data_IF_487144217875
#
_entry.id   IF_487144217875
#
_cell.length_a   1.000
_cell.length_b   1.000
_cell.length_c   1.000
_cell.angle_alpha   90.00
_cell.angle_beta   90.00
_cell.angle_gamma   90.00
#
_symmetry.space_group_name_H-M   'P 1'
#
loop_
_entity.id
_entity.type
_entity.pdbx_description
1 polymer ?
#
# COMPACT_ATOMS: atom_id res chain seq x y z
N UNK A 1 25.69 0.14 -11.11
CA UNK A 1 24.58 -1.01 -10.62
C UNK A 1 23.24 -0.51 -10.60
N UNK A 2 22.69 -1.48 -10.79
CA UNK A 2 21.01 -1.11 -11.44
C UNK A 2 20.44 -1.74 -10.15
N UNK A 3 19.94 -0.70 -9.40
CA UNK A 3 19.12 -1.48 -8.11
C UNK A 3 17.42 -1.37 -8.56
N UNK A 4 17.13 -2.57 -8.74
CA UNK A 4 15.74 -2.99 -8.61
C UNK A 4 15.01 -3.33 -7.36
N UNK A 5 14.34 -3.09 -6.88
CA UNK A 5 13.56 -3.76 -5.59
C UNK A 5 11.81 -3.68 -5.69
N UNK A 6 11.59 -4.32 -4.96
CA UNK A 6 9.75 -4.70 -4.74
C UNK A 6 9.86 -4.16 -3.36
N UNK A 7 9.18 -3.13 -2.41
CA UNK A 7 8.91 -3.52 -1.10
C UNK A 7 7.12 -3.39 -1.07
N UNK A 8 7.01 -3.99 -0.26
CA UNK A 8 5.19 -4.41 -0.68
C UNK A 8 4.84 -3.91 1.33
N UNK A 9 4.13 -3.08 1.60
CA UNK A 9 3.38 -3.13 2.55
C UNK A 9 2.07 -3.13 2.93
N UNK A 10 1.27 -3.85 4.29
CA UNK A 10 -0.01 -4.06 4.96
C UNK A 10 -0.27 -2.13 5.19
N UNK A 11 -1.98 -1.75 5.01
CA UNK A 11 -2.34 -0.47 5.09
C UNK A 11 -3.83 -1.00 5.98
N UNK A 12 -4.18 -0.39 6.82
CA UNK A 12 -5.60 -0.19 7.50
C UNK A 12 -6.09 0.87 7.26
N UNK A 13 -7.34 0.98 7.40
CA UNK A 13 -8.23 2.19 7.85
C UNK A 13 -7.43 3.29 8.88
N UNK A 14 -7.24 2.78 9.63
CA UNK A 14 -6.83 3.54 11.08
C UNK A 14 -5.41 2.54 11.27
N UNK A 15 -4.45 3.57 12.24
CA UNK A 15 -2.55 3.30 12.07
C UNK A 15 -3.22 2.11 13.68
N UNK A 16 -2.78 1.20 13.62
CA UNK A 16 -2.74 0.11 14.73
C UNK A 16 -1.63 1.05 15.45
N UNK A 17 -2.05 1.60 16.83
CA UNK A 17 -1.41 1.47 17.96
C UNK A 17 -0.69 0.46 18.86
N UNK A 18 1.03 0.20 18.36
CA UNK A 18 1.53 -0.53 18.80
C UNK A 18 1.55 -0.39 20.18
N UNK A 19 0.69 -1.42 21.10
CA UNK A 19 0.50 -1.60 22.70
C UNK A 19 2.27 -1.53 22.75
N UNK A 20 2.80 -0.51 23.53
CA UNK A 20 3.60 -0.36 24.46
C UNK A 20 4.02 -1.46 25.21
N UNK A 21 5.02 -2.42 24.77
CA UNK A 21 5.31 -3.81 25.46
C UNK A 21 5.87 -2.66 26.78
N UNK A 22 5.25 -2.95 27.86
CA UNK A 22 5.99 -2.38 29.47
C UNK A 22 7.37 -3.21 29.60
N UNK A 23 7.92 -3.42 28.81
CA UNK A 23 9.54 -3.94 28.85
C UNK A 23 10.32 -2.46 28.89
N UNK A 24 10.94 -2.34 30.10
CA UNK A 24 12.41 -1.77 30.32
C UNK A 24 12.98 -1.63 28.98
N UNK A 25 13.57 -0.16 28.77
CA UNK A 25 14.65 0.39 27.81
C UNK A 25 13.74 0.92 26.47
N UNK A 26 12.93 1.42 26.47
CA UNK A 26 12.01 2.33 25.31
C UNK A 26 12.69 3.50 24.75
N UNK A 27 13.75 3.57 25.50
CA UNK A 27 14.62 4.79 24.29
C UNK A 27 14.99 4.75 23.03
N UNK A 28 15.00 4.08 22.69
CA UNK A 28 15.36 3.66 20.94
C UNK A 28 14.21 3.10 20.07
N UNK A 29 13.04 3.21 20.52
CA UNK A 29 11.72 2.71 19.97
C UNK A 29 11.26 3.89 19.17
N UNK A 30 11.90 4.23 18.21
CA UNK A 30 11.66 4.26 17.14
C UNK A 30 9.95 4.60 16.90
N UNK A 31 8.96 5.62 16.89
CA UNK A 31 7.60 5.77 16.70
C UNK A 31 7.17 5.12 15.11
N UNK A 32 7.85 4.37 14.60
CA UNK A 32 7.31 4.10 13.60
C UNK A 32 5.61 4.74 13.44
N UNK A 33 5.27 5.50 12.53
CA UNK A 33 4.04 5.90 12.76
C UNK A 33 3.67 5.26 11.23
N UNK A 34 3.16 4.22 11.63
CA UNK A 34 2.18 3.47 10.26
C UNK A 34 1.75 4.34 9.31
N UNK A 35 1.53 4.24 8.85
CA UNK A 35 0.69 5.09 7.60
C UNK A 35 -0.76 4.49 7.13
N UNK A 36 -2.41 5.00 7.08
CA UNK A 36 -3.13 4.58 7.08
C UNK A 36 -3.41 4.24 5.27
N UNK A 37 -4.40 3.99 5.29
CA UNK A 37 -5.37 3.66 3.49
C UNK A 37 -4.78 5.20 3.08
N UNK A 38 -5.76 6.12 4.04
CA UNK A 38 -5.60 7.25 3.09
C UNK A 38 -4.73 8.05 3.00
N UNK A 39 -3.68 7.80 3.60
CA UNK A 39 -2.21 8.21 3.54
C UNK A 39 -1.45 8.14 2.18
N UNK A 40 -1.62 6.81 2.22
CA UNK A 40 -1.07 5.82 1.59
C UNK A 40 -1.44 6.29 0.02
N UNK A 41 -2.85 6.50 -0.09
CA UNK A 41 -3.70 6.85 -1.15
C UNK A 41 -3.20 8.18 -1.73
N UNK A 42 -3.52 9.51 -0.91
CA UNK A 42 -3.04 10.58 -1.12
C UNK A 42 -1.47 10.69 -1.53
N UNK A 43 -0.47 10.04 -1.38
CA UNK A 43 0.63 9.70 -1.68
C UNK A 43 0.89 9.10 -2.87
N UNK A 44 0.20 8.18 -3.00
CA UNK A 44 0.25 7.82 -4.69
C UNK A 44 -0.65 8.98 -5.26
N UNK A 45 -1.31 9.66 -5.19
CA UNK A 45 -2.09 10.54 -5.63
C UNK A 45 -1.17 12.04 -6.10
N UNK A 46 -0.05 11.96 -5.20
CA UNK A 46 0.55 12.66 -5.71
C UNK A 46 0.05 14.42 -4.69
N UNK A 47 -0.79 14.38 -3.77
CA UNK A 47 -1.09 15.74 -3.07
C UNK A 47 -0.16 16.09 -3.00
N UNK A 48 -0.35 17.56 -2.53
CA UNK A 48 0.23 18.54 -1.87
C UNK A 48 0.66 18.30 -0.79
N UNK A 49 2.53 18.25 -0.12
CA UNK A 49 2.61 18.05 0.98
C UNK A 49 2.97 16.18 1.17
N UNK A 50 2.44 15.82 0.25
CA UNK A 50 2.25 14.44 0.65
C UNK A 50 3.88 13.70 0.01
N UNK A 51 4.25 14.23 -0.83
CA UNK A 51 5.81 14.24 -1.58
C UNK A 51 6.61 15.14 -1.44
N UNK A 52 7.39 15.29 -0.33
CA UNK A 52 8.02 16.25 0.08
C UNK A 52 9.59 16.31 -0.45
N UNK A 53 9.81 14.77 -0.65
CA UNK A 53 11.20 14.23 -1.53
C UNK A 53 11.38 14.65 -3.24
N UNK A 54 10.16 14.90 -3.43
CA UNK A 54 10.04 15.37 -4.79
C UNK A 54 9.50 16.65 -5.30
N UNK A 55 10.45 17.35 -5.86
CA UNK A 55 10.81 18.90 -5.90
C UNK A 55 9.39 19.13 -6.73
N UNK A 56 8.98 18.19 -8.05
CA UNK A 56 8.16 18.91 -8.52
C UNK A 56 7.42 17.62 -9.10
N UNK A 57 6.41 16.58 -8.24
CA UNK A 57 5.67 15.40 -8.55
C UNK A 57 4.61 15.30 -10.06
N UNK A 58 5.34 14.65 -11.05
CA UNK A 58 4.08 14.74 -11.80
C UNK A 58 2.51 13.38 -11.81
N UNK A 59 1.91 13.70 -12.41
CA UNK A 59 0.71 13.41 -12.37
C UNK A 59 0.43 10.97 -12.28
N UNK A 60 0.17 10.77 -11.18
CA UNK A 60 0.22 9.41 -11.87
C UNK A 60 -0.81 8.88 -12.88
N UNK A 61 0.29 7.88 -13.80
CA UNK A 61 -0.58 7.88 -14.73
C UNK A 61 -0.91 5.96 -14.40
N UNK A 62 -2.78 5.77 -14.77
CA UNK A 62 -3.00 4.49 -15.01
C UNK A 62 -2.45 3.35 -15.79
N UNK A 63 -1.61 2.48 -14.86
CA UNK A 63 -1.26 1.32 -16.16
C UNK A 63 -2.36 0.17 -16.05
N UNK A 64 -3.14 0.08 -15.22
CA UNK A 64 -3.80 -1.25 -14.88
C UNK A 64 -5.14 -1.01 -14.42
N UNK A 65 -6.25 -1.45 -14.17
CA UNK A 65 -7.27 -1.51 -13.53
C UNK A 65 -7.65 -0.16 -12.70
N UNK A 66 -8.45 0.13 -11.66
CA UNK A 66 -9.08 1.31 -11.63
C UNK A 66 -8.46 2.39 -11.08
N UNK A 67 -8.73 3.62 -10.96
CA UNK A 67 -8.12 4.69 -9.86
C UNK A 67 -8.00 4.82 -8.85
N UNK A 68 -6.90 5.46 -7.95
CA UNK A 68 -7.10 5.79 -6.72
C UNK A 68 -8.25 6.02 -5.65
N UNK A 69 -9.08 6.32 -5.98
CA UNK A 69 -10.44 7.26 -5.24
C UNK A 69 -11.17 5.80 -5.23
N UNK A 70 -11.18 4.97 -5.94
CA UNK A 70 -12.12 3.80 -6.21
C UNK A 70 -11.15 2.46 -5.63
N UNK A 71 -9.88 2.36 -5.87
CA UNK A 71 -9.25 1.56 -4.84
C UNK A 71 -9.53 2.23 -3.20
N UNK A 72 -9.20 3.02 -2.81
CA UNK A 72 -9.72 3.61 -1.46
C UNK A 72 -11.46 3.11 -1.42
N UNK A 73 -12.21 3.17 -2.15
CA UNK A 73 -13.78 2.59 -2.05
C UNK A 73 -13.81 1.52 -1.57
N UNK A 74 -12.93 0.59 -2.71
CA UNK A 74 -12.79 -1.39 -2.83
C UNK A 74 -12.30 -1.40 -1.06
N UNK A 75 -11.32 -0.82 -0.62
CA UNK A 75 -10.70 -0.88 0.48
C UNK A 75 -11.60 -0.95 1.68
N UNK A 76 -12.19 -0.11 1.94
CA UNK A 76 -13.44 0.43 2.74
C UNK A 76 -14.13 -0.21 3.10
N UNK A 77 -14.96 -0.96 1.45
CA UNK A 77 -16.03 -1.57 1.11
C UNK A 77 -15.55 -3.14 1.92
N UNK A 78 -14.33 -3.48 1.51
CA UNK A 78 -13.84 -4.76 2.15
C UNK A 78 -13.93 -4.48 3.62
N UNK A 79 -13.18 -4.09 4.19
CA UNK A 79 -13.60 -3.80 5.49
C UNK A 79 -15.33 -4.08 6.13
N UNK A 80 -15.82 -3.27 6.06
CA UNK A 80 -17.38 -2.83 6.29
C UNK A 80 -17.90 -4.54 5.86
N UNK A 81 -17.80 -5.30 4.86
CA UNK A 81 -18.09 -6.18 4.52
C UNK A 81 -17.83 -7.36 4.87
N UNK A 82 -16.64 -7.58 5.72
CA UNK A 82 -16.09 -8.58 5.97
C UNK A 82 -15.86 -8.84 7.25
N UNK A 83 -16.56 -10.11 7.82
CA UNK A 83 -16.67 -10.69 9.09
C UNK A 83 -15.55 -11.69 9.63
N UNK A 84 -15.61 -12.04 10.74
CA UNK A 84 -14.70 -13.20 10.83
C UNK A 84 -15.05 -13.64 11.91
N UNK A 85 -14.51 -15.44 11.99
CA UNK A 85 -15.52 -16.22 12.92
C UNK A 85 -14.55 -16.37 14.12
N UNK A 86 -15.04 -16.18 15.57
CA UNK A 86 -14.33 -16.37 16.20
C UNK A 86 -14.26 -17.98 16.70
N UNK A 87 -13.39 -17.94 17.94
CA UNK A 87 -13.31 -19.60 18.48
C UNK A 87 -14.65 -20.62 18.75
N UNK A 88 -15.60 -19.42 19.58
CA UNK A 88 -17.09 -19.75 19.59
C UNK A 88 -18.18 -19.68 18.68
N UNK A 89 -17.81 -19.54 17.56
CA UNK A 89 -18.01 -19.63 16.09
C UNK A 89 -19.16 -18.60 15.93
N UNK A 90 -19.17 -16.94 16.66
CA UNK A 90 -19.44 -15.71 16.85
C UNK A 90 -18.75 -15.01 15.30
N UNK A 91 -19.72 -14.35 14.72
CA UNK A 91 -19.12 -13.81 13.43
C UNK A 91 -19.02 -12.16 14.20
N UNK A 92 -17.75 -11.52 13.91
CA UNK A 92 -17.20 -10.38 14.12
C UNK A 92 -16.80 -9.53 13.07
N UNK A 93 -17.45 -8.28 13.41
CA UNK A 93 -16.26 -7.10 12.70
C UNK A 93 -14.68 -7.21 12.11
N UNK A 94 -14.11 -7.09 11.70
CA UNK A 94 -13.04 -6.72 10.93
C UNK A 94 -12.31 -5.58 12.39
N UNK A 95 -11.24 -5.95 13.23
CA UNK A 95 -10.74 -4.72 13.80
C UNK A 95 -11.16 -3.02 12.53
N UNK A 96 -10.89 -1.77 13.84
CA UNK A 96 -10.68 -0.92 12.74
C UNK A 96 -9.15 -0.61 12.61
N UNK A 97 -8.23 -1.30 12.77
CA UNK A 97 -6.91 -1.44 12.86
C UNK A 97 -6.39 -2.35 11.63
N UNK A 98 -7.13 -3.34 11.10
CA UNK A 98 -7.18 -4.27 10.64
C UNK A 98 -6.70 -3.92 9.01
N UNK A 99 -5.47 -4.57 8.92
CA UNK A 99 -4.66 -4.75 6.75
C UNK A 99 -6.05 -5.31 6.32
N UNK A 100 -6.41 -4.02 5.34
CA UNK A 100 -7.09 -4.14 4.41
C UNK A 100 -6.45 -3.42 2.98
N UNK A 101 -5.43 -3.65 2.45
CA UNK A 101 -5.12 -2.75 1.64
C UNK A 101 -3.32 -2.88 1.37
N UNK A 102 -2.89 -3.89 0.46
CA UNK A 102 -1.62 -4.10 0.28
C UNK A 102 -0.98 -3.53 -0.88
N UNK A 103 -0.08 -2.58 -0.10
CA UNK A 103 0.98 -1.73 -1.43
C UNK A 103 1.82 -1.84 -1.77
N UNK A 104 2.29 -1.47 -2.84
CA UNK A 104 3.81 -1.66 -3.03
C UNK A 104 4.64 -0.88 -4.42
N UNK A 105 5.86 -0.54 -4.25
CA UNK A 105 6.71 0.23 -5.15
C UNK A 105 7.22 -0.76 -5.94
N UNK A 106 7.60 -0.43 -7.14
CA UNK A 106 8.69 -1.22 -8.06
C UNK A 106 9.15 -0.48 -8.51
N UNK A 107 10.43 -0.64 -8.32
CA UNK A 107 11.71 0.82 -8.88
C UNK A 107 12.51 0.14 -9.91
N UNK A 108 12.43 0.80 -10.84
CA UNK A 108 13.87 0.85 -11.77
C UNK A 108 14.64 1.74 -12.08
N UNK A 109 16.46 1.25 -12.26
CA UNK A 109 17.38 2.43 -12.29
C UNK A 109 16.89 3.48 -13.32
N UNK A 110 17.18 4.87 -13.18
CA UNK A 110 16.93 5.65 -14.11
C UNK A 110 17.81 5.49 -15.36
N UNK A 111 19.18 4.60 -15.63
CA UNK A 111 20.06 4.46 -16.28
C UNK A 111 19.52 3.13 -17.04
N UNK A 112 18.45 2.67 -17.21
CA UNK A 112 17.49 1.86 -17.83
C UNK A 112 16.56 1.66 -18.31
N UNK A 113 16.25 3.45 -18.88
CA UNK A 113 14.71 4.06 -19.43
C UNK A 113 15.01 3.06 -20.71
N UNK A 114 15.69 2.76 -21.20
CA UNK A 114 15.45 2.29 -22.90
C UNK A 114 14.55 0.50 -22.38
N UNK A 115 14.59 0.58 -21.68
CA UNK A 115 13.74 -0.89 -21.15
C UNK A 115 12.59 -0.96 -20.35
N UNK A 116 11.98 0.51 -19.87
CA UNK A 116 11.49 0.94 -18.60
C UNK A 116 9.91 0.43 -19.46
N UNK A 117 9.33 0.66 -20.88
CA UNK A 117 8.16 -0.04 -21.23
C UNK A 117 8.01 -1.45 -20.62
N UNK A 118 9.22 -2.41 -21.14
CA UNK A 118 9.40 -3.30 -20.87
C UNK A 118 9.09 -3.69 -19.69
N UNK A 119 9.68 -3.49 -18.38
CA UNK A 119 9.99 -3.30 -17.35
C UNK A 119 8.87 -2.85 -16.62
N UNK A 120 7.58 -2.01 -16.82
CA UNK A 120 6.83 -1.81 -16.62
C UNK A 120 5.41 -2.91 -17.32
N UNK A 121 5.83 -3.74 -18.08
CA UNK A 121 4.89 -4.97 -18.40
C UNK A 121 5.17 -6.42 -17.59
N UNK A 122 6.54 -6.40 -17.62
CA UNK A 122 6.78 -7.48 -16.83
C UNK A 122 6.71 -8.01 -14.97
N UNK A 123 6.56 -6.33 -15.10
CA UNK A 123 6.21 -6.00 -13.34
C UNK A 123 4.37 -6.07 -12.93
N UNK A 124 3.28 -5.97 -13.96
CA UNK A 124 2.15 -5.61 -14.44
C UNK A 124 1.86 -7.70 -14.08
N UNK A 125 2.27 -8.05 -15.05
CA UNK A 125 2.46 -9.77 -15.34
C UNK A 125 2.71 -10.35 -14.17
N UNK A 126 3.79 -10.17 -13.60
CA UNK A 126 4.38 -10.44 -12.10
C UNK A 126 3.37 -10.52 -11.37
N UNK A 127 2.37 -9.03 -11.17
CA UNK A 127 1.83 -8.99 -9.98
C UNK A 127 0.16 -9.50 -10.16
N UNK A 128 0.24 -9.47 -11.56
CA UNK A 128 -0.86 -10.40 -11.62
C UNK A 128 -1.18 -11.86 -11.41
N UNK A 129 0.09 -12.37 -11.39
CA UNK A 129 0.24 -14.02 -11.98
C UNK A 129 0.10 -14.77 -10.20
N UNK A 130 0.84 -13.16 -9.05
CA UNK A 130 0.69 -13.58 -7.82
C UNK A 130 -0.64 -13.14 -7.35
N UNK A 131 -1.31 -12.19 -7.41
CA UNK A 131 -2.52 -11.63 -6.68
C UNK A 131 -3.68 -12.08 -7.36
N UNK A 132 -3.53 -12.13 -8.78
CA UNK A 132 -4.50 -12.68 -9.47
C UNK A 132 -5.78 -11.48 -9.28
N UNK A 133 -6.84 -11.90 -9.05
CA UNK A 133 -7.99 -10.65 -8.76
C UNK A 133 -8.20 -9.46 -7.96
N UNK A 134 -7.39 -10.11 -7.12
CA UNK A 134 -6.80 -9.18 -5.53
C UNK A 134 -5.89 -7.78 -6.10
N UNK A 135 -5.25 -7.99 -7.60
CA UNK A 135 -4.66 -7.01 -7.94
C UNK A 135 -6.07 -5.68 -8.58
N UNK A 136 -5.59 -4.82 -7.66
CA UNK A 136 -6.65 -3.99 -8.17
C UNK A 136 -6.18 -2.37 -9.11
N UNK A 137 -5.34 -1.85 -8.95
CA UNK A 137 -4.39 -0.84 -9.70
C UNK A 137 -3.23 -0.80 -9.44
N UNK A 138 -2.28 -0.46 -10.04
CA UNK A 138 -0.65 -0.50 -11.28
C UNK A 138 -1.24 1.64 -11.32
N UNK A 139 0.05 2.12 -10.87
CA UNK A 139 0.14 2.99 -11.28
C UNK A 139 1.70 3.77 -11.87
N UNK A 140 1.63 4.81 -12.42
CA UNK A 140 3.52 5.28 -12.66
C UNK A 140 3.35 6.57 -12.25
#
# INVERSE_FOLDING_TARGET
>A
MSYQFIHIEDYGRVVSKKTKNNGSNDKYKKETKGRSVREIIAEAKRENGNCPHVENPKDPILLFGVGLDEVEKLAYEYHDNTKITDKNGKEKKLRSDANILLAGVVSLNKDNKDIWEDYKNDAIAYLSNKYGKKLVSVIE
#
